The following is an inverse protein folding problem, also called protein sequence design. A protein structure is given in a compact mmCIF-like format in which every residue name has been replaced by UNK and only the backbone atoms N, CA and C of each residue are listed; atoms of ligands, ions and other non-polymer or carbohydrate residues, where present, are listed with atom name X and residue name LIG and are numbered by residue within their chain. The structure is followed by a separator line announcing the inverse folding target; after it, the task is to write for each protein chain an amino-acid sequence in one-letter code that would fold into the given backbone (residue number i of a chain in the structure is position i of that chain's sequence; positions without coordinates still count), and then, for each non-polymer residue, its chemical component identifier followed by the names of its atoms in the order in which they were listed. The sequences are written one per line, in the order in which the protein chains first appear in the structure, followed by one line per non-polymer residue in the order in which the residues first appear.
data_IF_022889545909
#
_entry.id   IF_022889545909
#
_cell.length_a   1.000
_cell.length_b   1.000
_cell.length_c   1.000
_cell.angle_alpha   90.00
_cell.angle_beta   90.00
_cell.angle_gamma   90.00
#
_symmetry.space_group_name_H-M   'P 1'
#
loop_
_entity.id
_entity.type
_entity.pdbx_description
1 polymer ?
#
# COMPACT_ATOMS: atom_id res chain seq x y z
N UNK A 1 -2.72 -25.58 -22.00
CA UNK A 1 -3.38 -26.34 -22.17
C UNK A 1 -4.73 -26.75 -21.99
N UNK A 2 -5.48 -25.37 -22.41
CA UNK A 2 -6.73 -25.22 -21.91
C UNK A 2 -8.04 -24.96 -22.87
N UNK A 3 -7.90 -25.90 -23.89
CA UNK A 3 -8.72 -25.38 -25.07
C UNK A 3 -10.41 -25.39 -24.34
N UNK A 4 -10.56 -25.42 -23.39
CA UNK A 4 -12.17 -25.09 -23.50
C UNK A 4 -13.30 -23.99 -24.18
N UNK A 5 -13.25 -25.09 -25.23
CA UNK A 5 -14.37 -24.64 -25.96
C UNK A 5 -15.93 -24.46 -25.67
N UNK A 6 -16.61 -23.27 -26.19
CA UNK A 6 -17.68 -22.74 -25.88
C UNK A 6 -18.45 -24.19 -26.12
N UNK A 7 -18.40 -25.27 -26.92
CA UNK A 7 -18.93 -26.54 -26.95
C UNK A 7 -19.07 -27.11 -25.50
N UNK A 8 -17.28 -27.19 -25.23
CA UNK A 8 -17.21 -27.68 -23.96
C UNK A 8 -17.82 -27.83 -22.65
N UNK A 9 -17.68 -26.06 -22.93
CA UNK A 9 -18.31 -25.35 -21.46
C UNK A 9 -20.17 -25.75 -21.56
N UNK A 10 -20.72 -25.73 -22.73
CA UNK A 10 -22.24 -26.29 -23.02
C UNK A 10 -22.42 -27.75 -22.41
N UNK A 11 -21.38 -28.22 -22.58
CA UNK A 11 -21.42 -29.64 -22.07
C UNK A 11 -21.64 -30.13 -20.73
N UNK A 12 -20.69 -29.68 -19.99
CA UNK A 12 -20.50 -29.30 -18.77
C UNK A 12 -21.39 -28.69 -18.39
N UNK A 13 -22.12 -27.87 -18.57
CA UNK A 13 -23.52 -26.75 -18.45
C UNK A 13 -24.56 -28.09 -18.27
N UNK A 14 -24.36 -28.58 -19.37
CA UNK A 14 -25.57 -29.79 -19.58
C UNK A 14 -25.81 -30.71 -18.47
N UNK A 15 -24.66 -30.95 -18.28
CA UNK A 15 -24.26 -32.15 -17.42
C UNK A 15 -24.39 -32.00 -15.60
N UNK A 16 -23.97 -30.52 -15.59
CA UNK A 16 -24.55 -29.79 -14.33
C UNK A 16 -25.91 -29.96 -14.54
N UNK A 17 -26.43 -29.72 -14.95
CA UNK A 17 -27.87 -29.41 -14.97
C UNK A 17 -28.73 -31.05 -14.89
N UNK A 18 -28.49 -31.80 -15.22
CA UNK A 18 -28.55 -32.97 -15.10
C UNK A 18 -28.33 -33.55 -13.72
N UNK A 19 -27.18 -33.29 -12.96
CA UNK A 19 -26.66 -34.05 -12.02
C UNK A 19 -26.92 -33.08 -10.63
N UNK A 20 -27.08 -32.27 -10.98
CA UNK A 20 -27.37 -31.07 -9.93
C UNK A 20 -28.92 -30.90 -9.97
N UNK A 21 -29.47 -30.56 -10.94
CA UNK A 21 -30.73 -29.79 -11.75
C UNK A 21 -31.33 -28.89 -11.92
N UNK A 22 -32.16 -28.41 -13.05
CA UNK A 22 -31.90 -27.51 -13.28
C UNK A 22 -32.69 -26.19 -12.68
N UNK A 23 -33.17 -26.45 -11.50
CA UNK A 23 -33.82 -25.27 -10.52
C UNK A 23 -33.09 -25.51 -9.28
N UNK A 24 -31.91 -26.39 -9.22
CA UNK A 24 -30.43 -25.90 -8.01
C UNK A 24 -29.57 -25.67 -8.35
N UNK A 25 -29.11 -25.09 -9.57
CA UNK A 25 -27.86 -24.64 -10.17
C UNK A 25 -27.96 -23.34 -9.68
N UNK A 26 -29.42 -22.73 -10.36
CA UNK A 26 -29.48 -21.12 -10.56
C UNK A 26 -29.52 -20.51 -9.01
N UNK A 27 -29.88 -21.61 -7.99
CA UNK A 27 -30.15 -21.26 -6.87
C UNK A 27 -28.94 -21.27 -5.66
N UNK A 28 -27.85 -22.32 -6.35
CA UNK A 28 -26.39 -22.32 -6.25
C UNK A 28 -26.05 -20.80 -6.36
N UNK A 29 -26.06 -21.11 -7.31
CA UNK A 29 -25.23 -19.15 -8.24
C UNK A 29 -25.41 -18.21 -7.98
N UNK A 30 -27.02 -18.34 -7.21
CA UNK A 30 -26.96 -16.98 -6.22
C UNK A 30 -26.93 -16.84 -5.15
N UNK A 31 -26.39 -18.24 -4.44
CA UNK A 31 -26.35 -17.68 -2.73
C UNK A 31 -24.47 -17.22 -3.20
N UNK A 32 -23.49 -17.96 -4.28
CA UNK A 32 -22.37 -17.99 -4.35
C UNK A 32 -21.71 -16.00 -4.58
N UNK A 33 -23.16 -15.89 -5.59
CA UNK A 33 -22.79 -14.46 -5.84
C UNK A 33 -23.39 -13.34 -4.83
N UNK A 34 -24.32 -13.71 -4.02
CA UNK A 34 -24.20 -13.02 -2.80
C UNK A 34 -22.89 -12.62 -1.91
N UNK A 35 -22.27 -14.11 -1.78
CA UNK A 35 -20.93 -13.70 -1.18
C UNK A 35 -19.98 -12.77 -1.93
N UNK A 36 -20.18 -13.27 -3.00
CA UNK A 36 -19.04 -12.27 -4.30
C UNK A 36 -19.74 -11.05 -4.32
N UNK A 37 -20.85 -10.72 -3.93
CA UNK A 37 -21.14 -9.20 -4.06
C UNK A 37 -21.04 -8.31 -2.76
N UNK A 38 -20.82 -9.13 -1.67
CA UNK A 38 -20.84 -8.55 -0.35
C UNK A 38 -19.00 -8.76 -0.71
N UNK A 39 -18.16 -9.28 -0.95
CA UNK A 39 -16.90 -9.34 -1.14
C UNK A 39 -16.60 -7.94 -1.71
N UNK A 40 -17.59 -7.97 -3.05
CA UNK A 40 -17.60 -6.49 -3.77
C UNK A 40 -17.44 -5.02 -3.31
N UNK A 41 -18.30 -5.53 -2.58
CA UNK A 41 -19.14 -4.05 -1.37
C UNK A 41 -17.42 -3.50 -0.62
N UNK A 42 -16.91 -4.36 0.06
CA UNK A 42 -15.87 -4.42 1.02
C UNK A 42 -14.84 -4.47 -0.09
N UNK A 43 -14.58 -4.61 -1.00
CA UNK A 43 -12.90 -4.30 -2.39
C UNK A 43 -13.43 -2.92 -2.45
N UNK A 44 -14.46 -2.29 -2.83
CA UNK A 44 -14.52 -1.11 -3.42
C UNK A 44 -14.35 0.16 -2.06
N UNK A 45 -15.25 -0.47 -0.89
CA UNK A 45 -14.37 0.35 -0.04
C UNK A 45 -13.00 0.41 0.11
N UNK A 46 -12.52 -0.63 0.24
CA UNK A 46 -10.99 -0.42 0.55
C UNK A 46 -10.54 0.14 -0.43
N UNK A 47 -10.43 0.19 -1.94
CA UNK A 47 -10.30 0.99 -2.61
C UNK A 47 -10.35 1.69 -2.60
N UNK A 48 -11.14 2.89 -1.99
CA UNK A 48 -11.56 4.38 -1.08
C UNK A 48 -10.55 4.39 -0.27
N UNK A 49 -9.95 3.75 0.24
CA UNK A 49 -8.93 4.04 1.03
C UNK A 49 -7.68 3.81 0.30
N UNK A 50 -7.70 2.77 -0.35
CA UNK A 50 -6.25 2.72 -1.21
C UNK A 50 -5.64 3.78 -1.90
N UNK A 51 -7.18 4.50 -2.64
CA UNK A 51 -6.94 5.81 -3.36
C UNK A 51 -6.38 6.52 -2.83
N UNK A 52 -6.53 6.95 -1.63
CA UNK A 52 -6.41 8.18 -0.51
C UNK A 52 -4.55 8.29 -0.36
N UNK A 53 -4.32 6.67 -0.17
CA UNK A 53 -2.91 6.15 0.47
C UNK A 53 -2.21 5.97 -0.68
N UNK A 54 -2.62 5.72 -1.98
CA UNK A 54 -1.99 5.76 -3.56
C UNK A 54 -1.69 7.23 -4.17
N UNK A 55 -2.84 8.11 -3.87
CA UNK A 55 -1.80 9.42 -3.59
C UNK A 55 -1.28 9.92 -3.01
N UNK A 56 -1.43 9.49 -1.78
CA UNK A 56 -0.55 10.11 -0.62
C UNK A 56 1.32 9.66 -0.82
N UNK A 57 1.15 8.18 -1.29
CA UNK A 57 2.54 7.73 -1.71
C UNK A 57 2.93 8.23 -2.78
N UNK A 58 2.08 8.72 -3.56
CA UNK A 58 2.80 9.47 -4.87
C UNK A 58 2.89 10.65 -4.83
N UNK A 59 2.99 11.22 -3.67
CA UNK A 59 3.56 12.49 -3.15
C UNK A 59 4.66 12.35 -2.20
N UNK A 60 4.77 11.14 -1.36
CA UNK A 60 6.37 10.69 -0.49
C UNK A 60 7.43 10.02 -1.76
N UNK A 61 6.70 9.21 -2.82
CA UNK A 61 8.34 8.48 -3.47
C UNK A 61 7.84 8.85 -4.86
N UNK A 62 8.51 9.44 -5.54
CA UNK A 62 8.50 10.03 -6.76
C UNK A 62 9.13 8.71 -7.49
N UNK A 63 8.66 8.50 -7.83
CA UNK A 63 9.08 7.03 -9.40
C UNK A 63 8.94 6.00 -8.16
N UNK A 64 7.71 4.90 -8.98
CA UNK A 64 7.96 3.85 -9.32
C UNK A 64 6.60 3.11 -10.26
N UNK A 65 7.17 3.13 -11.63
CA UNK A 65 5.95 2.16 -12.36
C UNK A 65 6.52 1.21 -12.79
N UNK A 66 5.71 0.17 -12.68
CA UNK A 66 5.95 -1.33 -13.07
C UNK A 66 6.51 -2.34 -13.06
N UNK A 67 7.03 -2.56 -11.36
CA UNK A 67 7.95 -3.78 -10.89
C UNK A 67 7.04 -4.94 -10.42
N UNK A 68 7.35 -5.61 -11.19
CA UNK A 68 6.68 -6.91 -11.09
C UNK A 68 7.01 -7.94 -9.52
N UNK A 69 7.41 -7.30 -8.55
CA UNK A 69 8.58 -7.33 -7.21
C UNK A 69 7.54 -7.20 -5.89
N UNK A 70 6.25 -7.70 -5.93
CA UNK A 70 6.10 -7.37 -5.02
C UNK A 70 6.99 -7.20 -3.33
N UNK A 71 7.84 -7.71 -2.99
CA UNK A 71 9.39 -7.64 -1.91
C UNK A 71 9.34 -5.90 -1.86
N UNK A 72 9.04 -5.09 -2.62
CA UNK A 72 9.94 -3.56 -2.79
C UNK A 72 8.38 -3.05 -2.39
N UNK A 73 7.60 -3.38 -2.17
CA UNK A 73 6.36 -2.77 -1.65
C UNK A 73 6.09 -2.94 -0.05
N UNK A 74 7.04 -3.94 0.62
CA UNK A 74 7.28 -4.04 1.85
C UNK A 74 8.15 -3.10 2.30
N UNK A 75 7.28 -2.77 3.49
CA UNK A 75 8.12 -1.92 4.63
C UNK A 75 9.89 -3.04 4.90
N UNK A 76 11.11 -1.80 5.17
CA UNK A 76 12.27 -2.16 5.35
C UNK A 76 12.60 -3.37 6.22
N UNK A 77 11.33 -3.50 7.51
CA UNK A 77 11.50 -4.31 8.11
C UNK A 77 10.93 -5.79 8.13
N UNK A 78 10.03 -5.56 6.83
CA UNK A 78 9.07 -7.27 6.90
C UNK A 78 10.47 -7.78 5.32
N UNK A 79 11.12 -7.10 4.84
CA UNK A 79 12.54 -7.11 3.45
C UNK A 79 13.61 -7.84 4.38
N UNK A 80 14.03 -7.14 5.61
CA UNK A 80 15.06 -7.64 6.19
C UNK A 80 15.28 -8.78 7.15
N UNK A 81 13.94 -9.77 6.89
CA UNK A 81 13.41 -10.72 7.82
C UNK A 81 14.03 -11.97 7.43
N UNK A 82 14.65 -12.87 7.93
CA UNK A 82 15.12 -14.60 8.05
C UNK A 82 14.25 -15.13 7.29
N UNK A 83 14.73 -15.86 6.03
CA UNK A 83 13.81 -16.53 5.09
C UNK A 83 12.65 -17.64 6.47
N UNK A 84 13.41 -18.31 7.03
CA UNK A 84 12.99 -19.02 8.32
C UNK A 84 11.98 -18.93 9.00
N UNK A 85 11.89 -16.81 8.92
CA UNK A 85 10.59 -16.14 9.65
C UNK A 85 9.26 -16.91 10.24
N UNK A 86 9.24 -17.05 11.11
CA UNK A 86 7.99 -17.75 11.73
C UNK A 86 7.37 -16.73 12.66
N UNK A 87 6.04 -16.13 12.68
CA UNK A 87 5.72 -15.31 12.92
C UNK A 87 5.48 -15.79 14.18
N UNK A 88 6.03 -14.82 15.28
CA UNK A 88 5.80 -14.33 16.64
C UNK A 88 6.85 -15.56 17.07
N UNK A 89 7.75 -15.99 16.37
CA UNK A 89 9.09 -16.98 17.35
C UNK A 89 10.55 -15.89 17.01
N UNK A 90 10.71 -14.81 16.88
CA UNK A 90 11.85 -13.53 17.32
C UNK A 90 12.04 -13.58 18.56
N UNK A 91 13.55 -13.95 18.57
CA UNK A 91 14.40 -14.00 19.80
C UNK A 91 14.17 -12.43 20.29
N UNK A 92 14.13 -12.51 21.65
CA UNK A 92 13.96 -11.28 22.79
C UNK A 92 15.08 -10.43 22.41
N UNK A 93 16.40 -10.72 21.66
CA UNK A 93 17.52 -9.97 21.31
C UNK A 93 17.02 -8.93 20.55
N UNK A 94 16.13 -9.46 19.39
CA UNK A 94 15.90 -8.74 18.13
C UNK A 94 15.00 -7.81 18.50
N UNK A 95 14.05 -7.91 19.27
CA UNK A 95 13.31 -6.39 20.47
C UNK A 95 13.77 -6.03 20.67
N UNK A 96 15.75 -6.08 21.22
CA UNK A 96 16.32 -5.18 22.26
C UNK A 96 16.87 -4.50 20.89
N UNK A 97 17.45 -4.83 20.05
CA UNK A 97 18.21 -4.57 18.98
C UNK A 97 16.79 -3.27 18.63
N UNK A 98 16.06 -3.55 18.05
CA UNK A 98 14.73 -2.19 17.45
C UNK A 98 14.41 -1.26 18.14
N UNK A 99 14.30 -1.81 19.38
CA UNK A 99 14.49 -0.47 20.64
C UNK A 99 15.21 0.28 20.53
N UNK A 100 16.40 0.26 20.57
CA UNK A 100 17.98 0.89 20.42
C UNK A 100 17.54 1.65 19.06
N UNK A 101 17.49 1.01 18.07
CA UNK A 101 17.41 1.50 16.59
C UNK A 101 16.06 2.71 16.53
N UNK A 102 15.35 2.48 17.29
CA UNK A 102 14.15 3.51 17.45
C UNK A 102 14.42 5.11 18.21
N UNK A 103 15.14 4.64 19.20
CA UNK A 103 15.87 5.76 20.06
C UNK A 103 16.85 6.23 19.35
N UNK A 104 17.64 5.69 18.61
CA UNK A 104 18.59 6.39 17.72
C UNK A 104 18.30 7.37 16.43
N UNK A 105 17.43 6.76 15.80
CA UNK A 105 16.38 7.03 14.77
C UNK A 105 15.62 8.65 15.68
N UNK A 106 15.04 8.41 16.94
CA UNK A 106 14.50 9.28 17.32
C UNK A 106 15.30 10.53 17.48
N UNK A 107 16.52 10.64 18.37
CA UNK A 107 17.53 11.15 18.67
C UNK A 107 18.12 12.16 17.31
N UNK A 108 18.39 11.50 16.44
CA UNK A 108 18.34 11.87 14.91
C UNK A 108 17.70 12.91 14.66
N UNK A 109 16.19 12.29 14.55
CA UNK A 109 15.09 13.41 14.05
C UNK A 109 14.71 14.53 14.53
N UNK A 110 15.00 14.10 15.91
CA UNK A 110 14.85 15.61 16.56
C UNK A 110 16.29 16.48 16.57
N UNK A 111 17.39 15.78 16.35
CA UNK A 111 18.26 16.84 15.67
C UNK A 111 18.43 17.30 14.22
N UNK A 112 17.90 17.04 13.76
CA UNK A 112 17.14 17.27 12.43
C UNK A 112 16.59 18.40 12.01
N UNK A 113 15.49 18.42 13.76
CA UNK A 113 14.72 19.35 13.74
C UNK A 113 15.07 20.78 14.37
N UNK A 114 15.71 20.56 15.38
CA UNK A 114 16.61 21.83 15.79
C UNK A 114 17.83 22.13 14.89
N UNK A 115 18.28 21.64 14.10
CA UNK A 115 18.40 21.72 12.87
C UNK A 115 18.37 23.03 12.15
N UNK A 116 16.80 22.02 11.29
CA UNK A 116 15.79 23.25 10.83
C UNK A 116 15.29 24.04 11.30
N UNK A 117 15.51 24.40 12.78
CA UNK A 117 14.89 25.20 13.36
C UNK A 117 15.74 26.84 13.38
N UNK A 118 17.13 26.20 13.73
CA UNK A 118 18.17 27.16 13.97
C UNK A 118 18.49 27.76 12.15
N UNK A 119 18.25 26.79 10.76
CA UNK A 119 18.32 28.01 9.72
C UNK A 119 17.09 28.90 9.75
N UNK A 120 16.44 28.54 10.50
CA UNK A 120 15.30 29.73 10.07
C UNK A 120 15.00 30.80 10.97
N UNK A 121 16.28 31.01 12.01
CA UNK A 121 16.70 31.98 12.55
C UNK A 121 17.64 33.02 11.74
N UNK A 122 18.40 32.75 11.66
CA UNK A 122 19.64 33.04 10.56
C UNK A 122 19.24 33.94 10.01
N UNK A 123 18.13 33.80 8.60
CA UNK A 123 17.71 34.46 8.18
C UNK A 123 16.34 35.36 8.64
N UNK A 124 16.31 35.55 9.62
CA UNK A 124 15.21 37.58 10.06
C UNK A 124 16.06 38.55 10.34
N UNK A 125 17.98 37.99 10.33
CA UNK A 125 18.58 39.28 10.73
C UNK A 125 19.55 39.95 9.44
N UNK A 126 19.24 39.76 8.23
CA UNK A 126 19.51 40.68 7.05
C UNK A 126 18.42 42.03 7.32
N UNK A 127 19.02 43.20 7.65
CA UNK A 127 18.55 44.41 7.39
C UNK A 127 18.12 45.00 6.09
N UNK A 128 16.47 44.63 5.30
CA UNK A 128 16.27 45.24 4.12
C UNK A 128 16.99 46.58 4.24
N UNK A 129 17.35 47.20 3.44
CA UNK A 129 18.21 48.39 3.28
C UNK A 129 17.89 48.74 1.94
N UNK A 130 16.60 49.88 2.09
CA UNK A 130 16.33 50.71 1.10
C UNK A 130 17.51 50.92 -0.66
N UNK A 131 16.61 50.84 -1.22
CA UNK A 131 16.91 51.35 -2.77
C UNK A 131 15.75 50.77 -3.34
N UNK A 132 14.60 52.12 -3.75
CA UNK A 132 14.64 52.87 -4.79
C UNK A 132 15.30 52.76 -6.02
N UNK A 133 14.77 52.66 -7.05
CA UNK A 133 14.39 52.76 -8.27
C UNK A 133 13.25 52.59 -8.82
N UNK A 134 12.27 53.21 -9.72
CA UNK A 134 12.65 54.21 -10.57
C UNK A 134 11.91 53.77 -11.90
N UNK A 135 10.38 53.49 -12.26
CA UNK A 135 10.53 53.64 -13.69
C UNK A 135 8.59 53.44 -13.72
N UNK A 136 8.49 54.91 -13.72
CA UNK A 136 7.85 55.18 -15.16
C UNK A 136 6.82 54.66 -16.05
N UNK A 137 5.33 55.25 -16.46
CA UNK A 137 4.63 55.51 -17.36
C UNK A 137 3.62 54.28 -17.25
#
# INVERSE_FOLDING_TARGET
MFDLSWVELGFVGALALLVIGPKDLPKMFKMINQVVTKAKRTINDVKGGFKQLENEIHIVEGTSPKSTDWKQLLPEDIRNLPEDFIPGSLPPEYHQKRRQQIIDKQNEMAQMQANSVEDTEINKNSPKNIEKQEQVS
#
